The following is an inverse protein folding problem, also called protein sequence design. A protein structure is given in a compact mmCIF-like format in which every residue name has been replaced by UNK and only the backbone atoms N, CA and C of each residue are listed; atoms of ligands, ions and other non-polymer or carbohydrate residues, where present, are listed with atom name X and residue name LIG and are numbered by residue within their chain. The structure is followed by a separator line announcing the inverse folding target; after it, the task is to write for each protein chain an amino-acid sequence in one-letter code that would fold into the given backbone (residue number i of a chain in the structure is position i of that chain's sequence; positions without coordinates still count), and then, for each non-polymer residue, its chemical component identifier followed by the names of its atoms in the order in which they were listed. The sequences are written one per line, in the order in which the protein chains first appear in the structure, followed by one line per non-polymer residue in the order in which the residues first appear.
data_IF_002455959707
#
_entry.id   IF_002455959707
#
_cell.length_a   1.000
_cell.length_b   1.000
_cell.length_c   1.000
_cell.angle_alpha   90.00
_cell.angle_beta   90.00
_cell.angle_gamma   90.00
#
_symmetry.space_group_name_H-M   'P 1'
#
loop_
_entity.id
_entity.type
_entity.pdbx_description
1 polymer ?
#
# COMPACT_ATOMS: atom_id res chain seq x y z
N UNK A 1 3.03 2.78 -34.09
CA UNK A 1 3.23 3.25 -32.84
C UNK A 1 2.99 3.14 -31.31
N UNK A 2 3.89 2.95 -30.60
CA UNK A 2 3.70 2.54 -29.31
C UNK A 2 2.53 3.30 -28.93
N UNK A 3 1.71 2.72 -27.86
CA UNK A 3 -0.21 3.20 -27.50
C UNK A 3 0.35 4.06 -26.24
N UNK A 4 -0.42 5.24 -25.81
CA UNK A 4 0.26 5.69 -24.77
C UNK A 4 -1.14 5.24 -23.79
N UNK A 5 -0.58 4.48 -22.14
CA UNK A 5 -1.51 4.65 -21.15
C UNK A 5 -1.16 5.64 -20.14
N UNK A 6 -2.26 5.83 -19.82
CA UNK A 6 -2.24 7.14 -18.30
C UNK A 6 -2.94 6.34 -17.28
N UNK A 7 -2.37 6.31 -16.53
CA UNK A 7 -2.90 5.34 -14.95
C UNK A 7 -3.32 6.59 -13.99
N UNK A 8 -4.06 6.45 -13.28
CA UNK A 8 -4.51 7.47 -12.46
C UNK A 8 -3.75 6.71 -10.78
N UNK A 9 -3.39 7.68 -10.23
CA UNK A 9 -2.95 6.92 -8.59
C UNK A 9 -1.34 6.12 -9.14
N UNK A 10 -0.39 6.55 -8.36
CA UNK A 10 0.66 5.77 -8.09
C UNK A 10 1.01 5.15 -6.41
N UNK A 11 0.04 4.16 -6.58
CA UNK A 11 0.08 3.56 -5.33
C UNK A 11 0.88 2.08 -5.87
N UNK A 12 0.48 1.33 -4.50
CA UNK A 12 0.66 0.28 -4.96
C UNK A 12 0.75 -0.94 -6.02
N UNK A 13 -0.49 -0.42 -6.59
CA UNK A 13 -1.25 -1.48 -8.06
C UNK A 13 -1.47 -0.58 -9.12
N UNK A 14 -0.49 0.95 -9.03
CA UNK A 14 -0.56 1.58 -10.09
C UNK A 14 0.77 1.68 -10.67
N UNK A 15 1.36 1.82 -9.88
CA UNK A 15 3.46 1.48 -9.73
C UNK A 15 3.50 0.45 -10.34
N UNK A 16 2.50 -0.70 -9.86
CA UNK A 16 2.71 -2.42 -10.57
C UNK A 16 2.49 -2.56 -12.09
N UNK A 17 1.25 -1.88 -11.94
CA UNK A 17 0.33 -2.01 -13.56
C UNK A 17 1.45 -0.85 -14.58
N UNK A 18 2.15 -0.01 -14.08
CA UNK A 18 3.03 0.52 -15.01
C UNK A 18 4.32 -0.40 -15.15
N UNK A 19 4.89 -1.08 -14.38
CA UNK A 19 5.50 -1.70 -14.92
C UNK A 19 5.22 -3.29 -15.96
N UNK A 20 3.96 -3.64 -16.09
CA UNK A 20 3.94 -4.49 -16.51
C UNK A 20 3.64 -4.23 -18.04
N UNK A 21 2.79 -2.82 -17.90
CA UNK A 21 2.64 -2.05 -19.45
C UNK A 21 3.79 -1.79 -20.06
N UNK A 22 5.11 -0.96 -19.51
CA UNK A 22 6.08 -0.92 -19.92
C UNK A 22 6.73 -2.63 -20.22
N UNK A 23 6.61 -3.24 -19.82
CA UNK A 23 7.24 -4.58 -19.99
C UNK A 23 6.90 -5.09 -21.46
N UNK A 24 5.53 -4.55 -22.01
CA UNK A 24 4.48 -4.78 -23.41
C UNK A 24 4.86 -3.80 -24.36
N UNK A 25 5.80 -3.11 -23.95
CA UNK A 25 6.07 -2.13 -25.05
C UNK A 25 5.35 -0.77 -25.18
N UNK A 26 4.49 -0.67 -23.59
CA UNK A 26 3.78 0.83 -23.90
C UNK A 26 4.35 2.00 -23.41
N UNK A 27 3.80 3.08 -23.62
CA UNK A 27 4.31 4.37 -23.28
C UNK A 27 3.41 4.89 -21.73
N UNK A 28 4.10 4.81 -20.78
CA UNK A 28 3.04 5.01 -19.82
C UNK A 28 3.52 6.46 -18.92
N UNK A 29 2.34 6.88 -18.56
CA UNK A 29 2.13 8.21 -17.20
C UNK A 29 1.57 8.04 -16.59
N UNK A 30 2.00 8.35 -15.17
CA UNK A 30 1.12 7.93 -13.96
C UNK A 30 1.23 9.20 -13.61
N UNK A 31 -0.26 9.69 -12.70
CA UNK A 31 -0.57 10.70 -12.36
C UNK A 31 -0.95 10.92 -10.45
N UNK A 32 -0.29 11.22 -9.85
CA UNK A 32 -0.11 10.60 -8.52
C UNK A 32 -0.96 12.06 -8.07
N UNK A 33 -2.22 12.21 -7.05
CA UNK A 33 -2.83 13.16 -6.26
C UNK A 33 -1.55 13.98 -5.25
N UNK A 34 -1.26 13.02 -3.90
CA UNK A 34 -0.14 13.66 -3.31
C UNK A 34 1.50 13.98 -3.67
N UNK A 35 2.20 14.68 -2.85
CA UNK A 35 3.57 14.74 -3.40
C UNK A 35 3.87 13.56 -3.67
N UNK A 36 5.08 13.48 -3.94
CA UNK A 36 5.76 12.31 -4.31
C UNK A 36 6.33 12.13 -2.76
N UNK A 37 6.30 10.77 -1.75
CA UNK A 37 6.41 10.20 -0.87
C UNK A 37 7.93 9.98 -0.76
N UNK A 38 9.11 9.37 -1.97
CA UNK A 38 10.22 9.30 -2.09
C UNK A 38 10.74 10.36 -1.12
N UNK A 39 10.42 11.79 -1.08
CA UNK A 39 10.90 13.15 -0.24
C UNK A 39 10.58 12.52 1.05
N UNK A 40 9.67 12.29 1.45
CA UNK A 40 8.61 12.49 2.83
C UNK A 40 9.51 11.02 3.46
N UNK A 41 9.79 10.14 3.05
CA UNK A 41 10.39 8.54 3.68
C UNK A 41 11.98 9.28 4.46
N UNK A 42 12.23 10.44 4.28
CA UNK A 42 13.04 11.43 5.03
C UNK A 42 13.07 11.54 6.55
N UNK A 43 11.76 11.44 6.30
CA UNK A 43 10.82 12.91 7.18
C UNK A 43 9.97 11.73 8.13
N UNK A 44 9.18 11.05 7.68
CA UNK A 44 8.72 10.36 8.99
C UNK A 44 8.10 8.72 8.63
N UNK A 45 8.53 7.60 9.41
CA UNK A 45 8.24 6.55 10.34
C UNK A 45 6.55 6.16 10.05
N UNK A 46 5.66 6.58 9.44
CA UNK A 46 4.22 6.84 10.05
C UNK A 46 3.73 6.18 8.62
N UNK A 47 3.62 4.44 8.41
CA UNK A 47 3.02 3.58 7.68
C UNK A 47 2.69 2.55 8.26
N UNK A 48 1.86 2.07 8.48
CA UNK A 48 1.76 0.41 8.70
C UNK A 48 2.75 -0.57 7.72
N UNK A 49 2.88 -1.44 8.59
CA UNK A 49 3.45 -2.75 7.39
C UNK A 49 2.19 -3.33 6.99
N UNK A 50 2.58 -4.04 6.02
CA UNK A 50 1.33 -5.25 5.04
C UNK A 50 2.27 -6.52 5.28
N UNK A 51 1.49 -7.46 5.18
CA UNK A 51 1.71 -8.49 5.42
C UNK A 51 1.70 -9.16 3.20
N UNK A 52 2.56 -9.35 2.64
CA UNK A 52 2.55 -9.61 1.32
C UNK A 52 2.81 -11.34 1.36
N UNK A 53 1.91 -12.00 0.68
CA UNK A 53 1.83 -13.31 0.54
C UNK A 53 2.30 -13.74 -0.81
N UNK A 54 2.05 -15.25 -1.31
CA UNK A 54 2.36 -15.68 -2.42
C UNK A 54 2.00 -15.10 -3.76
N UNK A 55 0.80 -14.46 -3.67
CA UNK A 55 -0.53 -13.44 -4.42
C UNK A 55 1.02 -12.41 -4.75
N UNK A 56 1.12 -11.42 -3.89
CA UNK A 56 1.70 -10.31 -4.49
C UNK A 56 3.08 -10.24 -5.06
N UNK A 57 3.71 -11.29 -4.75
CA UNK A 57 4.85 -11.90 -5.29
C UNK A 57 4.91 -12.85 -6.29
N UNK A 58 3.73 -13.42 -6.70
CA UNK A 58 3.51 -13.49 -8.17
C UNK A 58 3.67 -12.58 -9.30
N UNK A 59 3.08 -11.71 -8.59
CA UNK A 59 2.66 -10.32 -9.42
C UNK A 59 4.06 -9.93 -9.42
N UNK A 60 4.84 -9.36 -8.28
CA UNK A 60 6.30 -9.19 -8.63
C UNK A 60 7.22 -9.67 -9.53
N UNK A 61 7.26 -10.99 -9.27
CA UNK A 61 8.08 -11.68 -10.12
C UNK A 61 7.64 -11.61 -11.54
N UNK A 62 6.51 -11.58 -11.86
CA UNK A 62 5.78 -11.37 -13.35
C UNK A 62 6.54 -9.88 -14.24
N UNK A 63 6.91 -8.91 -13.46
CA UNK A 63 7.24 -7.86 -13.87
C UNK A 63 9.31 -7.82 -13.68
N UNK A 64 9.86 -8.94 -12.53
CA UNK A 64 11.33 -8.90 -12.71
C UNK A 64 11.62 -8.10 -11.28
N UNK A 65 10.88 -7.76 -10.17
CA UNK A 65 11.38 -7.04 -9.16
C UNK A 65 11.26 -7.87 -7.87
N UNK A 66 11.36 -8.62 -8.34
CA UNK A 66 10.98 -9.55 -6.50
C UNK A 66 12.50 -9.40 -5.84
N UNK A 67 13.72 -9.23 -6.46
CA UNK A 67 15.15 -8.99 -5.77
C UNK A 67 15.21 -7.82 -4.94
N UNK A 68 14.46 -7.10 -5.54
CA UNK A 68 14.77 -5.92 -5.03
C UNK A 68 13.63 -5.58 -4.03
N UNK A 69 12.27 -6.00 -3.68
CA UNK A 69 11.22 -6.41 -2.94
C UNK A 69 11.96 -6.80 -1.51
N UNK A 70 12.65 -8.20 -1.83
CA UNK A 70 12.86 -9.18 -1.09
C UNK A 70 14.04 -8.38 -0.04
N UNK A 71 15.15 -7.42 -0.37
CA UNK A 71 15.77 -6.69 0.36
C UNK A 71 15.55 -5.68 1.53
N UNK A 72 13.28 -5.59 1.26
CA UNK A 72 12.80 -4.33 2.01
C UNK A 72 11.82 -5.32 2.97
N UNK A 73 11.75 -7.07 2.82
CA UNK A 73 11.03 -7.66 3.37
C UNK A 73 11.43 -9.00 4.66
N UNK A 74 10.60 -8.76 5.98
CA UNK A 74 11.16 -9.60 6.46
C UNK A 74 10.10 -11.07 6.57
N UNK A 75 10.33 -12.25 6.46
CA UNK A 75 9.85 -13.57 6.01
C UNK A 75 8.78 -13.60 7.68
N UNK A 76 7.90 -13.89 7.91
CA UNK A 76 7.12 -14.55 9.07
C UNK A 76 6.39 -15.76 8.91
N UNK A 77 7.05 -16.86 9.54
CA UNK A 77 6.59 -17.97 9.46
C UNK A 77 5.79 -18.48 10.16
N UNK A 78 5.19 -18.17 11.44
CA UNK A 78 4.37 -18.14 12.07
C UNK A 78 3.59 -16.85 12.72
N UNK A 79 2.62 -17.07 13.79
CA UNK A 79 1.86 -16.10 14.43
C UNK A 79 2.08 -16.47 15.76
N UNK A 80 2.75 -15.17 16.95
CA UNK A 80 3.04 -15.26 18.06
C UNK A 80 1.37 -14.76 19.08
N UNK A 81 0.94 -15.53 19.37
CA UNK A 81 -0.19 -15.01 20.09
C UNK A 81 0.35 -15.02 21.70
N UNK A 82 -0.08 -13.71 22.00
CA UNK A 82 0.27 -13.37 23.83
C UNK A 82 -1.05 -12.81 24.08
N UNK A 83 -1.48 -14.10 25.27
CA UNK A 83 -2.65 -14.07 26.18
C UNK A 83 -2.63 -12.83 27.29
N UNK A 84 -3.96 -12.74 27.73
CA UNK A 84 -3.52 -11.82 28.93
C UNK A 84 -2.86 -12.08 30.28
N UNK A 85 -2.56 -12.96 30.14
CA UNK A 85 -1.28 -13.48 31.48
C UNK A 85 -0.21 -13.65 31.11
N UNK A 86 0.13 -13.37 29.82
CA UNK A 86 1.56 -12.91 28.76
C UNK A 86 1.98 -14.55 28.58
N UNK A 87 1.40 -15.44 28.53
CA UNK A 87 1.71 -16.80 27.74
C UNK A 87 2.10 -17.01 26.73
N UNK A 88 2.67 -17.36 25.72
CA UNK A 88 3.18 -17.13 24.15
C UNK A 88 2.50 -18.24 23.84
N UNK A 89 2.34 -18.01 22.08
CA UNK A 89 1.54 -20.03 22.04
C UNK A 89 1.99 -19.28 20.65
N UNK A 90 2.68 -20.78 19.62
CA UNK A 90 3.25 -20.27 18.21
C UNK A 90 2.29 -21.14 17.89
N UNK A 91 1.90 -20.71 16.12
CA UNK A 91 1.55 -21.28 14.91
C UNK A 91 2.10 -20.84 13.72
N UNK A 92 2.45 -21.94 13.12
CA UNK A 92 2.95 -21.52 11.88
C UNK A 92 2.15 -22.15 10.55
N UNK A 93 2.49 -20.81 10.12
CA UNK A 93 1.59 -20.85 8.63
C UNK A 93 1.85 -21.95 7.67
N UNK A 94 2.53 -22.72 7.35
CA UNK A 94 2.16 -23.72 6.77
C UNK A 94 3.48 -24.47 6.62
N UNK A 95 4.09 -25.39 6.08
CA UNK A 95 5.25 -26.32 5.82
C UNK A 95 6.70 -25.56 6.01
N UNK A 96 7.99 -25.96 6.66
CA UNK A 96 9.23 -25.55 6.30
C UNK A 96 9.39 -24.49 5.09
N UNK A 97 9.45 -23.61 5.41
CA UNK A 97 10.53 -22.66 4.88
C UNK A 97 9.14 -21.58 4.21
N UNK A 98 7.58 -21.31 4.10
CA UNK A 98 6.75 -21.40 3.77
C UNK A 98 6.30 -19.74 4.34
N UNK A 99 6.58 -18.68 4.23
CA UNK A 99 6.26 -17.90 4.97
C UNK A 99 5.11 -16.44 4.27
N UNK A 100 4.77 -15.61 4.91
CA UNK A 100 4.01 -14.36 4.17
C UNK A 100 5.27 -13.25 5.28
N UNK A 101 5.13 -12.51 4.57
CA UNK A 101 6.38 -11.28 4.55
C UNK A 101 5.62 -10.10 5.10
N UNK A 102 6.40 -9.22 6.21
CA UNK A 102 6.54 -7.63 6.78
C UNK A 102 7.26 -7.31 5.79
N UNK A 103 6.25 -6.27 4.90
CA UNK A 103 7.12 -5.10 4.24
C UNK A 103 6.54 -3.71 4.91
N UNK A 104 7.41 -2.59 5.34
CA UNK A 104 6.86 -1.28 5.19
C UNK A 104 6.08 -0.71 3.72
N UNK A 105 4.59 -0.09 4.30
CA UNK A 105 3.71 0.50 3.13
C UNK A 105 4.41 1.37 2.54
N UNK A 106 5.01 2.37 3.51
CA UNK A 106 5.99 3.46 2.86
C UNK A 106 6.90 3.30 1.68
N UNK A 107 8.15 2.17 2.49
CA UNK A 107 9.05 1.87 1.80
C UNK A 107 8.99 1.01 0.37
N UNK A 108 7.62 0.09 0.35
CA UNK A 108 7.23 -0.60 -0.70
C UNK A 108 6.83 0.15 -1.24
N UNK A 109 5.86 1.23 -1.50
CA UNK A 109 5.30 2.48 -2.48
C UNK A 109 6.66 2.92 -3.11
N UNK A 110 7.58 3.91 -1.98
CA UNK A 110 8.75 4.57 -2.67
C UNK A 110 9.24 3.46 -3.81
N UNK A 111 9.83 2.15 -3.26
CA UNK A 111 10.34 1.16 -3.89
C UNK A 111 9.49 1.04 -5.52
N UNK A 112 8.60 0.94 -5.68
CA UNK A 112 8.00 0.34 -6.60
C UNK A 112 7.44 1.96 -7.78
N UNK A 113 7.27 3.02 -7.27
CA UNK A 113 7.59 3.93 -7.83
C UNK A 113 8.89 4.30 -8.38
N UNK A 114 10.29 4.43 -7.68
CA UNK A 114 11.38 4.29 -8.78
C UNK A 114 11.66 3.34 -9.62
N UNK A 115 11.15 2.02 -9.13
CA UNK A 115 11.21 1.26 -10.37
C UNK A 115 10.31 1.05 -11.24
N UNK A 116 9.13 1.90 -11.43
CA UNK A 116 8.34 2.29 -12.30
C UNK A 116 9.01 3.54 -13.24
N UNK A 117 9.90 4.34 -12.79
CA UNK A 117 10.45 5.60 -13.33
C UNK A 117 11.47 4.78 -13.92
N UNK A 118 12.54 3.99 -13.32
CA UNK A 118 13.61 3.60 -13.94
C UNK A 118 13.24 2.69 -14.99
N UNK A 119 12.43 1.98 -15.39
CA UNK A 119 11.57 0.94 -16.26
C UNK A 119 10.93 1.91 -17.18
N UNK A 120 11.36 3.21 -17.31
CA UNK A 120 10.48 4.30 -18.35
C UNK A 120 9.36 4.77 -18.17
N UNK A 121 8.48 4.71 -16.89
CA UNK A 121 7.47 5.70 -17.01
C UNK A 121 7.57 6.57 -16.17
N UNK A 122 6.61 7.75 -17.04
CA UNK A 122 6.80 9.15 -16.44
C UNK A 122 6.11 9.53 -15.32
N UNK A 123 6.24 9.35 -14.12
CA UNK A 123 5.08 9.97 -12.80
C UNK A 123 4.98 11.62 -12.51
N UNK A 124 4.20 12.08 -12.16
CA UNK A 124 3.88 13.55 -11.96
C UNK A 124 2.93 13.31 -10.93
N UNK A 125 3.39 13.90 -10.03
CA UNK A 125 2.83 14.37 -8.57
C UNK A 125 2.24 15.60 -8.31
N UNK A 126 1.13 15.45 -7.22
CA UNK A 126 -0.01 16.69 -6.80
C UNK A 126 -0.81 16.86 -7.64
N UNK A 127 -0.78 15.82 -8.73
CA UNK A 127 -1.82 15.83 -10.03
C UNK A 127 -3.26 15.51 -9.52
N UNK A 128 -4.30 15.89 -9.03
CA UNK A 128 -5.31 15.44 -8.65
C UNK A 128 -6.72 15.12 -9.78
N UNK A 129 -7.07 14.22 -10.09
CA UNK A 129 -8.39 13.59 -11.13
C UNK A 129 -8.93 14.45 -10.39
N UNK A 130 -9.84 15.14 -11.30
CA UNK A 130 -11.11 15.75 -10.99
C UNK A 130 -12.07 14.84 -12.26
N UNK A 131 -11.93 14.81 -12.96
CA UNK A 131 -13.02 14.65 -14.23
C UNK A 131 -12.36 13.82 -15.36
N UNK A 132 -13.40 12.83 -15.77
CA UNK A 132 -12.82 11.35 -16.81
C UNK A 132 -14.05 11.93 -17.99
N UNK A 133 -13.36 12.02 -19.58
CA UNK A 133 -14.48 11.93 -20.10
C UNK A 133 -13.85 10.47 -21.16
N UNK A 134 -14.44 9.61 -21.03
CA UNK A 134 -14.67 8.31 -21.49
C UNK A 134 -14.48 8.59 -22.87
N UNK A 135 -15.14 8.99 -23.61
CA UNK A 135 -15.67 8.72 -25.19
C UNK A 135 -14.32 9.45 -25.43
N UNK A 136 -14.05 9.90 -25.02
CA UNK A 136 -12.27 10.98 -25.64
C UNK A 136 -10.55 10.11 -25.18
N UNK A 137 -11.21 9.29 -23.75
CA UNK A 137 -10.03 8.83 -23.16
C UNK A 137 -9.15 9.83 -22.42
N UNK A 138 -10.06 11.10 -22.28
CA UNK A 138 -9.59 11.94 -21.48
C UNK A 138 -9.63 11.99 -19.66
N UNK A 139 -8.60 12.72 -19.54
CA UNK A 139 -8.19 13.10 -17.87
C UNK A 139 -8.29 14.22 -17.82
N UNK A 140 -9.27 15.03 -16.56
CA UNK A 140 -8.80 16.15 -16.34
C UNK A 140 -8.34 16.29 -15.01
N UNK A 141 -6.90 16.80 -15.24
CA UNK A 141 -5.93 17.09 -14.00
C UNK A 141 -6.26 18.37 -12.93
N UNK A 142 -5.75 18.79 -11.65
CA UNK A 142 -5.88 20.12 -11.38
C UNK A 142 -4.63 19.51 -10.36
N UNK A 143 -3.21 20.36 -10.99
CA UNK A 143 -2.66 20.43 -9.85
C UNK A 143 -2.67 21.05 -7.95
N UNK A 144 -2.21 20.51 -7.11
CA UNK A 144 -3.08 20.74 -5.86
C UNK A 144 -1.69 21.92 -4.92
N UNK A 145 -1.02 22.24 -5.93
CA UNK A 145 0.38 23.36 -5.47
C UNK A 145 -0.75 24.44 -6.00
N UNK A 146 -0.46 24.37 -7.20
CA UNK A 146 -0.35 25.88 -8.18
C UNK A 146 -2.04 25.89 -8.53
N UNK A 147 -3.20 25.16 -8.51
CA UNK A 147 -3.87 25.30 -8.95
C UNK A 147 -4.28 24.79 -10.29
N UNK A 148 -3.02 24.81 -11.24
CA UNK A 148 -3.01 24.61 -12.54
C UNK A 148 -3.84 23.17 -13.45
N UNK A 149 -4.69 23.53 -14.52
CA UNK A 149 -5.37 22.50 -14.87
C UNK A 149 -5.42 22.39 -15.95
N UNK A 150 -4.63 21.11 -16.35
CA UNK A 150 -4.25 19.87 -17.64
C UNK A 150 -5.82 19.07 -18.17
N UNK A 151 -5.51 18.99 -19.66
CA UNK A 151 -6.14 17.90 -19.84
C UNK A 151 -5.24 16.67 -20.95
N UNK A 152 -5.44 15.46 -20.21
CA UNK A 152 -4.44 14.14 -21.11
C UNK A 152 -4.97 13.37 -21.26
N UNK A 153 -4.41 13.53 -22.55
CA UNK A 153 -5.39 12.48 -24.14
C UNK A 153 -4.48 11.09 -23.93
N UNK A 154 -5.27 10.02 -23.85
CA UNK A 154 -3.72 8.79 -24.01
C UNK A 154 -4.86 7.72 -24.61
N UNK A 155 -4.77 6.62 -25.15
CA UNK A 155 -5.19 5.33 -25.66
C UNK A 155 -5.90 4.37 -24.86
N UNK A 156 -5.36 4.43 -23.31
CA UNK A 156 -5.91 3.72 -22.54
C UNK A 156 -5.64 4.80 -21.26
N UNK A 157 -7.07 4.39 -20.25
CA UNK A 157 -7.27 4.93 -18.77
C UNK A 157 -7.18 3.86 -17.88
N UNK A 158 -6.58 3.92 -17.08
CA UNK A 158 -6.58 3.23 -16.17
C UNK A 158 -6.61 3.58 -14.45
N UNK A 159 -7.77 3.81 -13.60
CA UNK A 159 -7.79 3.65 -12.47
C UNK A 159 -7.25 3.06 -11.34
N UNK A 160 -6.17 3.37 -10.45
CA UNK A 160 -5.48 2.95 -9.29
C UNK A 160 -5.49 3.97 -8.35
N UNK A 161 -6.22 4.79 -8.12
CA UNK A 161 -6.47 5.78 -7.51
C UNK A 161 -7.11 5.29 -5.94
N UNK A 162 -7.22 4.13 -5.12
CA UNK A 162 -7.67 3.97 -4.44
C UNK A 162 -8.95 3.83 -3.88
N UNK A 163 -9.23 3.80 -2.22
CA UNK A 163 -10.80 3.56 -2.02
C UNK A 163 -11.63 4.61 -2.60
N UNK A 164 -11.05 6.02 -2.40
CA UNK A 164 -12.00 6.92 -2.52
C UNK A 164 -11.57 7.35 -3.89
N UNK A 165 -11.66 6.60 -5.16
CA UNK A 165 -11.50 6.54 -6.35
C UNK A 165 -12.44 7.14 -7.71
N UNK A 166 -11.55 8.56 -8.08
CA UNK A 166 -12.26 9.02 -8.51
C UNK A 166 -12.77 8.76 -9.68
N UNK A 167 -11.61 7.80 -10.63
CA UNK A 167 -12.60 7.33 -11.58
C UNK A 167 -13.31 6.51 -11.63
N UNK A 168 -13.80 5.49 -10.65
CA UNK A 168 -15.12 4.78 -10.28
C UNK A 168 -16.08 5.50 -9.89
N UNK A 169 -16.18 6.81 -9.70
CA UNK A 169 -17.06 7.75 -9.01
C UNK A 169 -17.66 8.51 -9.97
N UNK A 170 -16.77 8.72 -11.39
CA UNK A 170 -17.15 9.04 -12.92
C UNK A 170 -17.83 7.79 -13.43
N UNK A 171 -17.32 6.64 -13.20
CA UNK A 171 -17.72 5.72 -13.75
C UNK A 171 -19.44 5.33 -13.74
N UNK A 172 -19.60 4.99 -12.23
CA UNK A 172 -20.54 4.94 -11.40
C UNK A 172 -21.94 5.72 -11.80
N UNK A 173 -21.31 7.52 -12.14
CA UNK A 173 -22.12 8.63 -12.49
C UNK A 173 -22.82 8.11 -13.62
N UNK A 174 -21.87 8.24 -14.42
CA UNK A 174 -21.76 8.03 -16.05
C UNK A 174 -23.22 7.12 -16.51
N UNK A 175 -22.88 5.48 -16.17
CA UNK A 175 -23.24 4.41 -16.60
C UNK A 175 -24.14 3.85 -15.92
N UNK A 176 -24.30 4.49 -14.54
CA UNK A 176 -25.65 4.18 -13.44
C UNK A 176 -25.22 2.99 -12.94
N UNK A 177 -24.19 2.57 -12.65
CA UNK A 177 -23.92 1.25 -11.96
C UNK A 177 -23.99 1.26 -10.34
N UNK A 178 -24.09 -0.39 -10.06
CA UNK A 178 -24.25 -0.31 -8.57
C UNK A 178 -23.34 0.00 -8.16
N UNK A 179 -23.09 0.25 -7.09
CA UNK A 179 -22.33 0.75 -5.74
C UNK A 179 -22.68 0.52 -4.91
N UNK A 180 -21.90 -0.02 -3.98
CA UNK A 180 -22.03 -0.54 -2.44
C UNK A 180 -21.01 0.37 -1.47
N UNK A 181 -21.13 0.69 -0.29
CA UNK A 181 -20.26 0.89 0.23
C UNK A 181 -20.67 1.30 1.93
N UNK A 182 -19.89 0.09 2.45
CA UNK A 182 -20.13 -0.37 3.95
C UNK A 182 -19.29 0.41 4.79
N UNK A 183 -19.68 1.27 5.55
CA UNK A 183 -18.53 1.81 6.82
C UNK A 183 -18.95 0.58 7.96
N UNK A 184 -17.20 0.26 8.18
CA UNK A 184 -17.77 -0.45 9.47
C UNK A 184 -17.38 0.21 10.66
N UNK A 185 -17.01 -0.15 11.85
CA UNK A 185 -17.20 0.11 12.91
C UNK A 185 -16.15 -0.07 13.73
N UNK A 186 -15.41 -0.38 13.80
CA UNK A 186 -14.07 -0.07 13.68
C UNK A 186 -12.74 0.70 13.29
N UNK A 187 -11.89 1.28 14.09
CA UNK A 187 -10.91 2.38 13.52
C UNK A 187 -9.50 1.21 14.10
N UNK A 188 -8.27 2.11 13.46
CA UNK A 188 -7.05 1.97 13.96
C UNK A 188 -6.37 2.69 14.24
N UNK A 189 -5.27 2.21 15.13
CA UNK A 189 -4.23 3.36 15.69
C UNK A 189 -2.94 2.77 15.08
N UNK A 190 -1.82 3.76 14.80
CA UNK A 190 -0.31 2.85 14.62
C UNK A 190 0.19 3.26 15.98
N UNK A 191 0.87 2.15 16.75
CA UNK A 191 1.76 2.47 18.04
C UNK A 191 3.00 2.03 17.56
N UNK A 192 4.26 2.34 18.30
CA UNK A 192 5.46 1.76 17.87
C UNK A 192 6.73 1.41 18.98
N UNK A 193 6.94 0.10 19.04
CA UNK A 193 7.77 -0.33 19.63
C UNK A 193 9.22 -0.11 18.93
N UNK A 194 10.38 0.70 19.45
CA UNK A 194 11.63 0.45 19.52
C UNK A 194 12.64 -0.18 19.17
N UNK A 195 13.76 0.08 18.34
CA UNK A 195 14.57 -1.33 18.45
C UNK A 195 15.45 -1.17 19.50
N UNK A 196 15.80 -2.43 20.31
CA UNK A 196 16.64 -2.29 21.22
C UNK A 196 18.14 -1.41 21.17
N UNK A 197 18.34 -1.01 22.59
CA UNK A 197 19.79 -0.13 22.72
C UNK A 197 20.77 -0.67 22.04
N UNK A 198 20.99 -1.48 21.17
CA UNK A 198 22.17 -2.30 20.16
C UNK A 198 21.76 -2.16 18.97
N UNK A 199 20.33 -1.87 18.84
CA UNK A 199 19.59 -1.25 17.24
C UNK A 199 19.18 -3.41 17.01
N UNK A 200 18.62 -3.96 17.97
CA UNK A 200 18.02 -5.23 17.80
C UNK A 200 17.03 -5.93 18.04
N UNK A 201 16.31 -6.45 17.30
CA UNK A 201 14.85 -6.80 18.34
C UNK A 201 14.57 -7.05 19.21
N UNK A 202 13.09 -6.34 19.86
CA UNK A 202 12.66 -6.71 21.08
C UNK A 202 12.00 -7.87 21.40
N UNK A 203 11.40 -8.90 20.01
CA UNK A 203 10.40 -9.24 19.72
C UNK A 203 11.30 -10.55 18.85
N UNK A 204 10.61 -11.51 18.24
CA UNK A 204 10.48 -12.19 17.42
C UNK A 204 10.18 -11.64 15.91
N UNK A 205 11.40 -11.07 15.40
CA UNK A 205 11.45 -10.67 14.15
C UNK A 205 10.66 -11.53 12.89
N UNK A 206 10.90 -13.37 12.83
CA UNK A 206 10.43 -13.89 12.34
C UNK A 206 8.41 -14.06 12.32
N UNK A 207 8.37 -13.38 13.30
CA UNK A 207 6.24 -13.89 13.80
C UNK A 207 5.39 -12.43 13.21
N UNK A 208 4.38 -13.25 12.87
CA UNK A 208 3.74 -12.01 13.13
C UNK A 208 3.00 -12.40 14.93
N UNK A 209 2.97 -10.82 15.76
CA UNK A 209 2.91 -10.90 17.30
C UNK A 209 1.21 -10.89 17.07
N UNK A 210 0.09 -11.15 17.82
CA UNK A 210 -0.94 -10.67 18.03
C UNK A 210 -1.34 -10.81 19.36
N UNK A 211 -2.12 -9.56 20.17
CA UNK A 211 -2.82 -9.80 20.97
C UNK A 211 -4.14 -9.66 20.69
N UNK A 212 -4.39 -10.76 20.70
CA UNK A 212 -6.30 -11.16 20.71
C UNK A 212 -7.20 -10.17 21.66
N UNK A 213 -7.85 -9.47 21.71
CA UNK A 213 -8.90 -9.56 23.01
C UNK A 213 -11.09 -9.01 22.95
N UNK A 214 -10.39 -10.03 22.13
CA UNK A 214 -12.47 -10.05 21.52
C UNK A 214 -12.40 -8.71 20.46
N UNK A 215 -13.15 -7.69 20.79
CA UNK A 215 -13.37 -7.14 20.57
C UNK A 215 -12.34 -6.16 19.83
N UNK A 216 -11.36 -6.14 20.65
CA UNK A 216 -9.92 -5.32 19.87
C UNK A 216 -8.91 -6.01 19.96
N UNK A 217 -7.99 -5.45 19.16
CA UNK A 217 -6.80 -6.81 19.15
C UNK A 217 -5.37 -5.54 18.59
N UNK A 218 -4.28 -6.15 18.60
CA UNK A 218 -3.40 -5.39 18.74
C UNK A 218 -2.33 -6.22 17.93
N UNK A 219 -1.37 -5.94 16.53
CA UNK A 219 -0.61 -6.47 16.36
C UNK A 219 0.40 -6.00 15.74
N UNK A 220 1.78 -6.88 15.89
CA UNK A 220 2.78 -6.50 15.43
C UNK A 220 3.55 -7.04 14.24
N UNK A 221 4.07 -6.08 13.88
CA UNK A 221 5.45 -6.55 12.75
C UNK A 221 6.38 -6.50 13.08
N UNK A 222 7.64 -6.94 12.25
CA UNK A 222 8.94 -6.30 12.54
C UNK A 222 9.34 -5.45 11.16
N UNK A 223 10.43 -4.49 11.30
CA UNK A 223 10.71 -3.96 10.40
C UNK A 223 12.56 -3.72 10.90
N UNK A 224 12.97 -3.91 9.42
CA UNK A 224 14.49 -3.94 8.92
C UNK A 224 15.14 -2.88 10.32
N UNK A 225 14.82 -2.28 10.83
CA UNK A 225 15.45 -1.01 11.76
C UNK A 225 15.45 -1.56 13.45
N UNK A 226 14.99 -3.15 13.36
CA UNK A 226 14.77 -3.83 14.39
C UNK A 226 13.72 -3.40 15.51
N UNK A 227 13.05 -2.55 14.95
CA UNK A 227 11.65 -1.74 15.56
C UNK A 227 10.61 -2.65 15.05
N UNK A 228 9.01 -2.37 15.74
CA UNK A 228 7.72 -2.93 15.46
C UNK A 228 7.36 -1.89 15.13
N UNK A 229 6.26 -1.48 14.01
CA UNK A 229 5.13 -1.01 13.68
C UNK A 229 3.87 -2.36 14.08
N UNK A 230 3.20 -1.71 15.25
CA UNK A 230 2.20 -2.26 16.20
C UNK A 230 0.82 -1.38 15.65
N UNK A 231 -0.59 -2.10 15.08
CA UNK A 231 -1.53 -1.87 14.82
C UNK A 231 -2.63 -2.37 16.00
N UNK A 232 -3.10 -1.34 16.45
CA UNK A 232 -4.50 -1.62 17.67
C UNK A 232 -6.00 -1.01 16.27
N UNK A 233 -6.49 -2.37 16.88
CA UNK A 233 -7.87 -2.53 16.32
C UNK A 233 -8.81 -2.37 17.14
N UNK A 234 -9.61 -1.37 17.28
CA UNK A 234 -10.49 -1.29 18.37
C UNK A 234 -11.69 -0.76 18.00
N UNK A 235 -13.00 -0.74 18.59
CA UNK A 235 -14.47 -0.14 17.68
C UNK A 235 -14.06 1.72 17.81
N UNK A 236 -14.71 1.93 17.58
CA UNK A 236 -15.09 3.55 17.21
C UNK A 236 -15.77 4.07 18.91
N UNK A 237 -16.68 3.45 19.17
CA UNK A 237 -17.36 3.47 20.35
C UNK A 237 -17.51 2.63 21.25
N UNK A 238 -18.03 2.84 22.61
CA UNK A 238 -18.33 1.90 23.52
C UNK A 238 -17.08 1.55 24.32
N UNK A 239 -17.17 0.66 25.72
CA UNK A 239 -16.31 -0.39 26.01
C UNK A 239 -15.17 -0.53 25.83
N UNK A 240 -14.17 0.08 25.84
CA UNK A 240 -13.01 -0.51 25.26
C UNK A 240 -12.47 0.02 24.22
N UNK A 241 -12.91 1.08 23.86
CA UNK A 241 -13.25 1.57 22.43
C UNK A 241 -12.03 2.92 22.04
N UNK A 242 -12.40 3.32 20.97
CA UNK A 242 -10.68 4.89 21.13
C UNK A 242 -11.21 6.27 21.38
N UNK A 243 -12.86 6.03 22.64
CA UNK A 243 -13.69 7.08 22.31
C UNK A 243 -13.17 6.93 24.56
N UNK A 244 -12.98 6.11 24.85
CA UNK A 244 -12.67 5.46 26.11
C UNK A 244 -11.38 5.17 26.35
#
# INVERSE_FOLDING_TARGET
MKKNVTIVGAGLAGSLCALYLLKRGYNVVVYERRDDLRSEIITAGKSINLALSERGWTALKKVGVEKDIMKIAIPMYKRIMHDSRGKLTEQFYGNENQAIYSVSRAQLNATMMRLAEENGAKLFFNEKCTKIDFKKSKVFLTNTITNERQEILSDFLIGADGAFSAVRNEMVNKYGYEYSFKKIDHDYKELHIPPSRNGGFLLEKNALHIWPRGDFMLIALANIDGSFTCTLFAPKKGENSFET
#
